data_IF_995530561189
#
_entry.id   IF_995530561189
#
_cell.length_a   1.000
_cell.length_b   1.000
_cell.length_c   1.000
_cell.angle_alpha   90.00
_cell.angle_beta   90.00
_cell.angle_gamma   90.00
#
_symmetry.space_group_name_H-M   'P 1'
#
loop_
_entity.id
_entity.type
_entity.pdbx_description
1 polymer ?
#
# COMPACT_ATOMS: atom_id res chain seq x y z
N UNK A 1 -2.52 -16.98 12.10
CA UNK A 1 -2.92 -17.41 11.38
C UNK A 1 -2.15 -17.92 9.96
N UNK A 2 -2.53 -19.43 9.75
CA UNK A 2 -1.50 -19.57 9.03
C UNK A 2 -2.10 -19.76 7.49
N UNK A 3 -1.31 -18.94 6.26
CA UNK A 3 -2.10 -19.03 5.06
C UNK A 3 -1.82 -20.03 4.32
N UNK A 4 -3.30 -20.75 3.79
CA UNK A 4 -3.11 -21.84 2.77
C UNK A 4 -3.35 -21.43 1.59
N UNK A 5 -1.48 -21.64 0.70
CA UNK A 5 -1.73 -21.25 -0.70
C UNK A 5 -2.99 -21.83 -1.61
N UNK A 6 -2.74 -23.05 -1.65
CA UNK A 6 -3.65 -24.11 -2.08
C UNK A 6 -5.33 -23.71 -2.43
N UNK A 7 -5.66 -23.68 -1.41
CA UNK A 7 -6.86 -23.45 -1.16
C UNK A 7 -7.61 -21.92 -1.12
N UNK A 8 -6.72 -20.92 -1.49
CA UNK A 8 -6.74 -19.83 -2.17
C UNK A 8 -6.44 -19.65 -3.90
N UNK A 9 -6.01 -19.58 -4.50
CA UNK A 9 -5.71 -20.63 -5.19
C UNK A 9 -7.06 -21.14 -6.21
N UNK A 10 -7.25 -22.33 -5.56
CA UNK A 10 -8.33 -23.04 -5.48
C UNK A 10 -9.77 -21.72 -5.56
N UNK A 11 -10.05 -21.07 -4.88
CA UNK A 11 -10.80 -19.96 -4.74
C UNK A 11 -10.96 -19.13 -5.43
N UNK A 12 -9.89 -18.60 -5.77
CA UNK A 12 -9.76 -17.54 -6.75
C UNK A 12 -10.06 -17.80 -8.41
N UNK A 13 -9.59 -19.37 -8.86
CA UNK A 13 -10.33 -19.92 -10.35
C UNK A 13 -11.51 -20.09 -9.71
N UNK A 14 -12.09 -20.33 -9.27
CA UNK A 14 -13.81 -21.16 -8.66
C UNK A 14 -14.60 -19.67 -9.03
N UNK A 15 -14.03 -18.77 -8.46
CA UNK A 15 -14.47 -17.07 -8.58
C UNK A 15 -13.93 -16.85 -10.36
N UNK A 16 -13.35 -16.60 -10.85
CA UNK A 16 -13.40 -16.26 -11.98
C UNK A 16 -14.09 -16.87 -13.06
N UNK A 17 -14.23 -17.77 -12.81
CA UNK A 17 -15.21 -18.94 -13.69
C UNK A 17 -16.55 -18.42 -13.42
N UNK A 18 -16.74 -18.16 -12.08
CA UNK A 18 -18.32 -18.13 -11.76
C UNK A 18 -18.85 -16.41 -12.25
N UNK A 19 -18.02 -15.60 -12.18
CA UNK A 19 -18.00 -14.02 -12.86
C UNK A 19 -16.72 -13.70 -13.56
N UNK A 20 -17.06 -13.88 -14.77
CA UNK A 20 -16.00 -13.71 -15.89
C UNK A 20 -15.69 -11.44 -16.11
N UNK A 21 -15.03 -11.66 -15.49
CA UNK A 21 -14.67 -10.17 -15.74
C UNK A 21 -14.32 -9.16 -14.09
N UNK A 22 -15.45 -9.68 -13.23
CA UNK A 22 -15.34 -9.58 -11.85
C UNK A 22 -14.28 -9.04 -11.23
N UNK A 23 -14.46 -7.87 -10.83
CA UNK A 23 -12.65 -7.38 -10.14
C UNK A 23 -12.89 -7.60 -8.46
N UNK A 24 -12.16 -8.89 -7.99
CA UNK A 24 -12.24 -9.20 -6.74
C UNK A 24 -11.06 -7.57 -6.00
N UNK A 25 -12.12 -6.66 -5.20
CA UNK A 25 -12.03 -6.16 -4.51
C UNK A 25 -11.56 -6.77 -2.83
N UNK A 26 -9.60 -7.49 -3.08
CA UNK A 26 -9.18 -7.59 -2.05
C UNK A 26 -9.00 -6.03 -1.54
N UNK A 27 -8.81 -5.57 -0.13
CA UNK A 27 -9.02 -4.39 0.76
C UNK A 27 -8.37 -3.25 -0.01
N UNK A 28 -7.60 -3.59 -0.64
CA UNK A 28 -6.43 -2.71 -1.60
C UNK A 28 -6.05 -2.40 -2.99
N UNK A 29 -6.94 -3.66 -4.12
CA UNK A 29 -6.41 -3.74 -5.86
C UNK A 29 -7.09 -4.04 -6.45
N UNK A 30 -7.95 -3.43 -7.26
CA UNK A 30 -8.07 -3.31 -8.61
C UNK A 30 -7.69 -3.69 -9.60
N UNK A 31 -7.11 -5.19 -9.97
CA UNK A 31 -6.42 -5.93 -10.42
C UNK A 31 -7.70 -7.36 -10.86
N UNK A 32 -7.31 -7.56 -12.47
CA UNK A 32 -8.22 -9.09 -12.84
C UNK A 32 -7.43 -10.37 -12.23
N UNK A 33 -7.90 -11.45 -11.42
CA UNK A 33 -7.48 -12.15 -10.83
C UNK A 33 -6.28 -12.97 -12.41
N UNK A 34 -6.51 -13.03 -13.18
CA UNK A 34 -5.77 -13.73 -14.44
C UNK A 34 -4.37 -12.90 -15.01
N UNK A 35 -4.35 -11.96 -14.91
CA UNK A 35 -3.48 -10.97 -14.95
C UNK A 35 -2.41 -10.70 -13.91
N UNK A 36 -2.34 -10.74 -12.74
CA UNK A 36 -1.45 -10.90 -11.47
C UNK A 36 -0.81 -12.21 -11.88
N UNK A 37 -1.79 -13.64 -12.42
CA UNK A 37 -1.25 -15.02 -12.25
C UNK A 37 0.14 -14.94 -13.55
N UNK A 38 -0.39 -14.69 -14.74
CA UNK A 38 0.33 -14.78 -15.63
C UNK A 38 1.80 -13.99 -15.68
N UNK A 39 1.78 -13.11 -14.63
CA UNK A 39 3.40 -12.20 -14.84
C UNK A 39 4.21 -12.56 -13.74
N UNK A 40 3.69 -13.21 -12.87
CA UNK A 40 4.79 -13.36 -11.26
C UNK A 40 5.31 -14.83 -12.02
N UNK A 41 6.83 -14.56 -12.07
CA UNK A 41 8.01 -15.38 -12.52
C UNK A 41 8.03 -16.46 -10.97
N UNK A 42 7.96 -15.96 -9.65
CA UNK A 42 7.67 -16.61 -8.72
C UNK A 42 7.17 -15.84 -7.84
N UNK A 43 6.13 -16.52 -6.68
CA UNK A 43 5.56 -16.68 -5.80
C UNK A 43 6.39 -16.01 -4.13
N UNK A 44 6.43 -14.41 -3.92
CA UNK A 44 7.42 -13.87 -2.73
C UNK A 44 6.32 -13.43 -1.76
N UNK A 45 6.70 -13.88 -0.33
CA UNK A 45 5.45 -14.07 0.80
C UNK A 45 5.38 -12.34 0.64
N UNK A 46 4.02 -12.10 0.73
CA UNK A 46 3.53 -11.10 0.65
C UNK A 46 2.79 -10.75 -0.73
N UNK A 47 2.88 -10.89 -2.11
CA UNK A 47 3.15 -10.75 -3.54
C UNK A 47 3.35 -9.23 -3.46
N UNK A 48 3.89 -8.70 -4.86
CA UNK A 48 4.64 -7.30 -5.07
C UNK A 48 3.71 -5.92 -4.40
N UNK A 49 2.34 -5.66 -4.62
CA UNK A 49 1.97 -5.10 -4.16
C UNK A 49 2.45 -4.74 -2.46
N UNK A 50 1.83 -5.86 -1.86
CA UNK A 50 1.68 -5.63 -0.44
C UNK A 50 3.47 -5.13 0.52
N UNK A 51 4.45 -6.17 -0.35
CA UNK A 51 5.82 -5.80 0.03
C UNK A 51 6.27 -4.51 -0.23
N UNK A 52 5.92 -4.17 -1.73
CA UNK A 52 6.03 -2.20 -2.17
C UNK A 52 5.49 -1.70 -0.93
N UNK A 53 4.44 -1.90 -0.60
CA UNK A 53 3.43 -0.83 0.59
C UNK A 53 4.35 -1.32 2.29
N UNK A 54 4.50 -2.35 2.53
CA UNK A 54 5.33 -2.49 3.62
C UNK A 54 6.60 -1.96 3.61
N UNK A 55 7.39 -1.74 2.71
CA UNK A 55 8.75 -1.07 2.30
C UNK A 55 8.65 0.54 2.67
N UNK A 56 7.06 0.89 1.84
CA UNK A 56 7.16 2.66 2.32
C UNK A 56 6.53 2.70 3.87
N UNK A 57 5.83 1.65 4.25
CA UNK A 57 5.54 2.39 5.78
C UNK A 57 6.54 1.62 6.75
N UNK A 58 7.27 0.86 6.44
CA UNK A 58 8.22 1.22 7.74
C UNK A 58 9.11 2.19 7.48
N UNK A 59 9.37 2.84 6.45
CA UNK A 59 10.37 4.24 6.38
C UNK A 59 8.94 4.64 6.65
N UNK A 60 8.03 5.36 6.60
CA UNK A 60 6.94 6.14 7.19
C UNK A 60 7.02 6.13 8.83
N UNK A 61 7.09 4.95 9.67
CA UNK A 61 7.14 4.62 10.93
C UNK A 61 8.07 4.72 11.37
N UNK A 62 9.40 4.69 10.95
CA UNK A 62 11.01 5.14 11.76
C UNK A 62 10.69 6.74 11.02
N UNK A 63 10.50 7.44 10.36
CA UNK A 63 10.63 8.83 10.41
C UNK A 63 9.95 9.41 11.66
N UNK A 64 8.63 8.63 12.14
CA UNK A 64 7.44 8.82 13.23
C UNK A 64 8.07 8.74 14.84
N UNK A 65 9.02 7.13 14.91
CA UNK A 65 9.43 7.06 15.64
C UNK A 65 10.68 7.57 16.18
N UNK A 66 11.64 8.30 15.25
CA UNK A 66 12.53 8.70 15.55
C UNK A 66 12.50 10.75 15.66
N UNK A 67 11.40 10.69 15.69
CA UNK A 67 10.74 12.45 15.86
C UNK A 67 10.64 13.31 14.36
N UNK A 68 11.47 12.44 13.51
CA UNK A 68 11.52 13.67 12.05
C UNK A 68 10.53 14.33 12.04
N UNK A 69 8.99 13.94 12.18
CA UNK A 69 8.01 14.37 11.89
C UNK A 69 6.89 13.79 12.62
N UNK A 70 5.16 14.18 12.55
CA UNK A 70 4.40 13.38 12.72
C UNK A 70 3.52 12.64 11.77
N UNK A 71 2.99 11.65 12.40
CA UNK A 71 2.17 10.28 11.32
C UNK A 71 1.46 11.84 10.05
N UNK A 72 0.25 12.75 10.67
CA UNK A 72 -0.42 13.18 9.55
C UNK A 72 0.67 14.23 8.76
N UNK A 73 1.36 14.71 8.78
CA UNK A 73 3.16 14.70 8.14
C UNK A 73 3.37 14.06 7.32
N UNK A 74 3.61 12.85 7.77
CA UNK A 74 3.78 11.31 6.35
C UNK A 74 3.00 11.43 5.53
N UNK A 75 1.65 11.17 5.76
CA UNK A 75 0.53 11.04 5.35
C UNK A 75 -0.11 12.41 4.23
N UNK A 76 0.46 13.39 4.62
CA UNK A 76 -0.09 15.15 4.07
C UNK A 76 1.40 14.41 3.17
N UNK A 77 3.09 14.44 3.09
CA UNK A 77 3.55 14.48 1.96
C UNK A 77 3.37 13.29 0.85
N UNK A 78 3.10 12.12 1.59
CA UNK A 78 3.01 10.82 0.52
C UNK A 78 1.99 11.15 -0.06
N UNK A 79 0.79 11.76 0.37
CA UNK A 79 -0.44 11.87 -0.59
C UNK A 79 -0.52 12.68 -1.71
N UNK A 80 0.21 14.12 -1.34
CA UNK A 80 0.55 15.10 -2.52
C UNK A 80 1.89 14.94 -2.99
N UNK A 81 2.58 14.13 -2.95
CA UNK A 81 3.86 13.92 -3.76
C UNK A 81 3.95 12.45 -4.57
N UNK A 82 4.54 11.15 -3.92
CA UNK A 82 4.36 9.75 -4.61
C UNK A 82 3.01 9.53 -4.47
N UNK A 83 2.39 9.85 -4.25
CA UNK A 83 1.03 8.99 -3.92
C UNK A 83 0.03 9.68 -4.90
N UNK A 84 0.71 11.08 -5.33
CA UNK A 84 -0.07 11.66 -6.29
C UNK A 84 0.36 10.92 -8.47
N UNK A 85 1.57 10.55 -8.22
CA UNK A 85 2.25 10.57 -9.17
C UNK A 85 2.09 8.35 -9.12
N UNK A 86 1.99 7.66 -8.23
CA UNK A 86 1.71 5.94 -8.45
C UNK A 86 0.64 5.54 -9.63
N UNK A 87 -0.37 6.49 -9.19
CA UNK A 87 -1.52 5.95 -9.27
C UNK A 87 -1.23 5.88 -11.27
N UNK A 88 -0.45 6.74 -11.85
CA UNK A 88 -0.09 6.93 -13.45
C UNK A 88 0.98 6.61 -13.99
N UNK A 89 2.64 6.85 -13.19
CA UNK A 89 3.16 6.26 -13.87
C UNK A 89 3.82 5.27 -12.46
N UNK A 90 4.25 3.83 -13.09
CA UNK A 90 4.86 2.78 -12.12
C UNK A 90 6.03 3.26 -11.90
N UNK A 91 6.63 2.69 -10.50
CA UNK A 91 8.25 3.16 -9.91
C UNK A 91 9.21 3.17 -10.68
N UNK A 92 9.36 1.83 -11.62
CA UNK A 92 10.06 1.63 -12.69
C UNK A 92 10.27 2.50 -13.93
N UNK A 93 8.93 2.91 -14.29
CA UNK A 93 8.32 3.68 -15.38
C UNK A 93 8.73 4.57 -15.46
N UNK A 94 8.67 5.79 -13.88
CA UNK A 94 8.94 6.55 -13.19
C UNK A 94 10.51 6.91 -13.36
N UNK A 95 11.18 5.82 -13.12
CA UNK A 95 13.04 5.79 -12.61
C UNK A 95 13.27 5.79 -14.09
N UNK A 96 12.56 5.35 -15.08
CA UNK A 96 12.89 5.54 -16.65
C UNK A 96 12.90 6.36 -17.04
N UNK A 97 12.18 7.24 -16.55
CA UNK A 97 11.58 8.73 -17.02
C UNK A 97 12.15 9.83 -16.56
N UNK A 98 12.52 9.97 -15.12
CA UNK A 98 13.46 10.40 -14.88
C UNK A 98 14.67 10.27 -15.40
N UNK A 99 15.25 9.42 -15.54
CA UNK A 99 16.88 8.88 -15.85
C UNK A 99 17.29 7.93 -14.75
N UNK A 100 18.03 7.01 -15.09
CA UNK A 100 18.71 6.19 -13.96
C UNK A 100 19.69 6.35 -13.52
N UNK A 101 20.74 7.36 -14.18
CA UNK A 101 21.96 7.94 -13.61
C UNK A 101 21.58 9.09 -12.51
N UNK A 102 20.61 9.57 -12.39
CA UNK A 102 19.66 10.40 -11.50
C UNK A 102 19.04 9.40 -10.47
N UNK A 103 18.60 8.66 -10.98
CA UNK A 103 18.05 6.81 -9.82
C UNK A 103 19.24 7.03 -9.16
N UNK A 104 20.51 6.38 -9.80
CA UNK A 104 21.28 5.68 -9.25
C UNK A 104 22.32 6.70 -8.38
N UNK A 105 22.12 8.24 -8.49
CA UNK A 105 22.70 8.84 -7.99
C UNK A 105 21.86 9.46 -6.07
N UNK A 106 20.93 9.73 -6.61
CA UNK A 106 19.51 9.42 -5.55
C UNK A 106 19.47 8.59 -4.48
N UNK A 107 20.09 7.48 -5.33
CA UNK A 107 20.22 5.93 -4.43
C UNK A 107 21.20 5.71 -3.21
N UNK A 108 22.41 6.14 -4.26
CA UNK A 108 23.31 6.16 -3.33
C UNK A 108 23.56 7.45 -1.84
N UNK A 109 22.80 8.59 -2.14
CA UNK A 109 22.86 9.53 -1.48
C UNK A 109 21.49 8.96 -0.11
N UNK A 110 20.38 8.20 -0.73
CA UNK A 110 19.33 8.16 0.21
C UNK A 110 19.41 7.03 0.61
N UNK A 111 19.35 5.77 0.00
CA UNK A 111 19.37 4.26 0.46
C UNK A 111 20.21 3.61 2.27
N UNK A 112 21.10 4.38 2.28
CA UNK A 112 21.96 4.10 3.62
C UNK A 112 21.50 4.56 4.53
N UNK A 113 20.34 5.56 4.54
CA UNK A 113 19.80 6.21 5.46
C UNK A 113 18.68 5.77 6.06
N UNK A 114 17.50 4.92 5.03
CA UNK A 114 16.42 4.41 5.31
C UNK A 114 16.49 3.02 5.83
N UNK A 115 15.40 3.20 6.63
CA UNK A 115 15.20 1.89 7.92
C UNK A 115 14.86 0.94 7.12
N UNK A 116 16.11 -0.12 7.20
CA UNK A 116 16.53 -1.78 7.31
C UNK A 116 16.10 -2.73 8.14
N UNK A 117 15.42 -2.38 9.29
CA UNK A 117 15.21 -3.33 10.40
C UNK A 117 14.26 -4.34 9.57
N UNK A 118 14.51 -5.77 9.91
CA UNK A 118 13.85 -6.77 9.48
C UNK A 118 12.31 -7.14 10.29
N UNK A 119 12.02 -6.39 11.54
CA UNK A 119 11.21 -6.51 12.38
C UNK A 119 10.26 -5.37 12.37
N UNK A 120 9.09 -5.67 13.09
CA UNK A 120 8.04 -4.63 13.34
C UNK A 120 8.38 -3.40 13.79
N UNK A 121 8.12 -2.30 13.47
CA UNK A 121 8.25 -0.58 14.59
C UNK A 121 8.26 -1.14 16.09
N UNK A 122 9.22 -0.73 16.77
CA UNK A 122 8.87 -0.48 18.35
C UNK A 122 7.47 0.30 18.49
N UNK A 123 7.71 1.67 17.55
CA UNK A 123 6.34 2.21 17.64
C UNK A 123 4.63 1.41 17.59
N UNK A 124 4.88 0.79 16.46
CA UNK A 124 3.72 0.14 16.42
C UNK A 124 3.50 -0.61 17.22
N UNK A 125 4.28 -1.31 18.13
CA UNK A 125 3.84 -2.86 19.29
C UNK A 125 3.47 -1.45 20.43
N UNK A 126 3.89 -0.81 20.92
CA UNK A 126 3.79 0.29 21.58
C UNK A 126 2.30 0.93 21.45
N UNK A 127 1.66 1.49 20.15
CA UNK A 127 0.52 1.53 20.09
C UNK A 127 -0.45 0.23 20.36
N UNK A 128 0.02 -0.75 20.06
CA UNK A 128 -0.97 -2.07 20.09
C UNK A 128 -1.03 -2.07 21.59
N UNK A 129 -0.02 -2.40 22.41
CA UNK A 129 0.14 -3.08 23.74
C UNK A 129 -0.91 -1.34 24.76
N UNK A 130 -0.65 -0.41 24.34
CA UNK A 130 -2.02 0.44 25.10
C UNK A 130 -3.23 0.18 24.28
N UNK A 131 -3.60 -0.19 23.50
CA UNK A 131 -4.82 -0.72 22.57
C UNK A 131 -5.41 0.43 22.17
N UNK A 132 -4.28 1.36 21.37
CA UNK A 132 -4.90 2.11 20.16
C UNK A 132 -4.63 1.37 19.06
N UNK A 133 -5.50 0.94 18.59
CA UNK A 133 -6.10 -0.35 17.38
C UNK A 133 -6.13 0.80 15.87
N UNK A 134 -6.13 2.05 15.94
CA UNK A 134 -6.54 2.81 14.81
C UNK A 134 -8.08 3.22 14.51
N UNK A 135 -8.43 3.36 13.96
CA UNK A 135 -10.03 3.28 13.09
C UNK A 135 -10.64 2.66 14.61
N UNK A 136 -10.33 2.05 14.87
CA UNK A 136 -11.66 0.78 15.55
C UNK A 136 -11.63 1.38 16.90
N UNK A 137 -10.91 1.85 17.59
CA UNK A 137 -10.27 2.40 19.04
C UNK A 137 -10.13 3.93 18.98
N UNK A 138 -10.51 4.44 18.08
CA UNK A 138 -10.60 5.88 17.93
C UNK A 138 -9.34 6.87 18.15
N UNK A 139 -8.12 5.96 17.92
CA UNK A 139 -6.62 6.21 18.39
C UNK A 139 -5.70 5.13 17.69
N UNK A 140 -4.98 5.55 17.05
CA UNK A 140 -3.09 4.70 16.69
C UNK A 140 -2.45 5.71 16.23
N UNK A 141 -1.83 5.73 15.02
CA UNK A 141 -0.85 6.91 14.40
C UNK A 141 -1.37 8.07 14.45
N UNK A 142 -2.64 8.33 13.92
CA UNK A 142 -3.37 9.56 14.63
C UNK A 142 -4.38 9.36 15.07
N UNK A 143 -4.88 10.59 15.29
CA UNK A 143 -6.62 10.82 15.82
C UNK A 143 -7.68 10.50 15.16
N UNK A 144 -8.97 9.61 15.08
CA UNK A 144 -9.61 8.84 14.63
C UNK A 144 -11.20 9.81 15.01
N UNK A 145 -11.50 10.84 14.49
CA UNK A 145 -12.56 11.60 14.59
C UNK A 145 -14.07 10.44 14.56
N UNK A 146 -14.68 10.74 16.00
CA UNK A 146 -15.72 10.04 16.63
C UNK A 146 -17.02 10.23 15.67
N UNK A 147 -16.87 8.96 15.04
CA UNK A 147 -17.80 9.42 13.76
C UNK A 147 -17.63 8.02 12.73
N UNK A 148 -18.44 7.01 12.41
CA UNK A 148 -18.62 6.38 11.50
C UNK A 148 -17.11 6.20 10.31
N UNK A 149 -16.68 4.89 10.72
CA UNK A 149 -15.57 5.29 9.39
C UNK A 149 -15.70 4.79 8.01
N UNK A 150 -17.12 5.10 7.63
CA UNK A 150 -17.65 5.14 6.33
C UNK A 150 -17.35 6.64 5.68
N UNK A 151 -17.26 7.83 6.77
CA UNK A 151 -17.05 9.03 5.80
C UNK A 151 -15.24 8.89 5.02
N UNK A 152 -13.78 7.98 5.62
CA UNK A 152 -13.15 7.67 5.06
C UNK A 152 -13.32 6.72 3.44
N UNK A 153 -14.21 5.46 3.83
CA UNK A 153 -14.72 4.60 2.94
C UNK A 153 -14.99 5.09 1.96
N UNK A 154 -15.76 6.17 2.27
CA UNK A 154 -16.51 7.06 0.85
C UNK A 154 -15.69 7.59 0.08
N UNK A 155 -14.83 8.46 0.93
CA UNK A 155 -13.73 8.74 0.33
C UNK A 155 -12.52 8.22 -0.31
N UNK A 156 -12.53 6.74 -0.23
CA UNK A 156 -11.83 6.08 -0.69
C UNK A 156 -12.70 5.47 -2.16
N UNK A 157 -13.90 4.95 -1.79
CA UNK A 157 -14.56 4.51 -2.66
C UNK A 157 -14.81 5.33 -3.61
N UNK A 158 -15.55 6.90 -3.61
CA UNK A 158 -15.16 7.65 -4.64
C UNK A 158 -14.08 8.51 -5.43
N UNK A 159 -12.79 7.86 -4.96
CA UNK A 159 -11.58 8.11 -5.63
C UNK A 159 -11.38 6.99 -6.76
N UNK A 160 -11.52 5.50 -5.98
CA UNK A 160 -11.10 4.43 -7.11
C UNK A 160 -12.45 4.57 -8.08
N UNK A 161 -13.61 5.11 -7.88
CA UNK A 161 -14.90 4.90 -8.81
C UNK A 161 -14.24 5.84 -10.17
N UNK A 162 -13.50 7.28 -9.75
CA UNK A 162 -13.18 8.20 -10.79
C UNK A 162 -11.71 7.83 -11.30
N UNK A 163 -10.94 6.79 -10.97
CA UNK A 163 -9.88 6.59 -11.42
C UNK A 163 -10.12 5.17 -12.00
N UNK A 164 -11.51 4.39 -12.10
CA UNK A 164 -11.96 3.59 -12.97
C UNK A 164 -12.51 4.21 -13.94
N UNK A 165 -12.95 5.04 -13.96
CA UNK A 165 -14.12 5.85 -15.29
C UNK A 165 -12.62 6.49 -15.65
N UNK A 166 -12.01 7.62 -15.38
CA UNK A 166 -10.76 7.89 -15.86
C UNK A 166 -10.40 6.26 -17.14
N UNK A 167 -9.85 5.53 -16.23
CA UNK A 167 -9.38 4.54 -17.36
C UNK A 167 -10.28 3.78 -18.15
N UNK A 168 -11.55 3.92 -18.21
CA UNK A 168 -12.52 3.19 -19.12
C UNK A 168 -12.78 4.68 -20.66
N UNK A 169 -12.45 5.35 -20.47
CA UNK A 169 -12.19 6.89 -21.51
C UNK A 169 -11.15 6.80 -22.08
N UNK A 170 -10.26 5.85 -21.73
CA UNK A 170 -8.75 6.01 -22.25
C UNK A 170 -8.34 4.75 -23.28
#
# INVERSE_FOLDING_TARGET
MVENLPIKQELFERLAALAPGAVLATNTSVLPIGGVGERVGHDVPGFIGNRLQHALWREAMALVAEGVCDAETVDLVVRNTIGLRLGTLGPLENADYIGLDLTLAIHDAVIPSLNHDPHPSPLLRELVAAGQHGARTGHGFIDWPAGPREATTARLAHHITAQLENRRET
#
